data_IF_495295496663
#
_entry.id   IF_495295496663
#
_cell.length_a   1.000
_cell.length_b   1.000
_cell.length_c   1.000
_cell.angle_alpha   90.00
_cell.angle_beta   90.00
_cell.angle_gamma   90.00
#
_symmetry.space_group_name_H-M   'P 1'
#
loop_
_entity.id
_entity.type
_entity.pdbx_description
1 polymer ?
#
# COMPACT_ATOMS: atom_id res chain seq x y z
N UNK A 1 8.19 5.85 -3.92
CA UNK A 1 9.05 7.07 -4.00
C UNK A 1 10.56 5.81 -3.75
N UNK A 2 10.58 5.63 -2.04
CA UNK A 2 11.70 4.86 -2.24
C UNK A 2 11.11 3.26 -1.48
N UNK A 3 11.14 2.28 -2.46
CA UNK A 3 10.53 1.18 -2.16
C UNK A 3 11.40 -0.19 -1.68
N UNK A 4 10.99 -1.10 -1.40
CA UNK A 4 11.92 -2.61 -0.89
C UNK A 4 12.66 -3.01 -2.08
N UNK A 5 11.84 -2.90 -3.70
CA UNK A 5 12.34 -2.99 -4.64
C UNK A 5 12.44 -2.48 -5.64
N UNK A 6 12.86 -2.69 -7.04
CA UNK A 6 12.92 -1.42 -8.77
C UNK A 6 13.58 -0.52 -8.18
N UNK A 7 14.40 -0.16 -6.91
CA UNK A 7 14.90 0.70 -7.31
C UNK A 7 16.37 1.26 -8.23
N UNK A 8 16.61 1.99 -8.78
CA UNK A 8 17.42 2.41 -9.74
C UNK A 8 18.82 1.93 -9.21
N UNK A 9 19.78 0.72 -10.47
CA UNK A 9 21.06 -0.30 -10.18
C UNK A 9 22.23 1.18 -9.66
N UNK A 10 21.94 2.23 -9.62
CA UNK A 10 23.10 3.09 -9.13
C UNK A 10 22.61 3.30 -7.67
N UNK A 11 21.87 3.24 -6.90
CA UNK A 11 21.42 3.36 -6.04
C UNK A 11 22.74 2.25 -5.47
N UNK A 12 23.19 1.06 -5.63
CA UNK A 12 23.77 0.15 -5.12
C UNK A 12 25.51 0.64 -5.19
N UNK A 13 25.63 1.35 -5.35
CA UNK A 13 26.94 1.84 -6.22
C UNK A 13 27.58 3.31 -4.65
N UNK A 14 26.28 3.79 -4.62
CA UNK A 14 26.67 4.88 -3.57
C UNK A 14 26.94 4.35 -2.24
N UNK A 15 28.16 4.54 -1.15
CA UNK A 15 28.43 4.63 -0.61
C UNK A 15 28.54 5.70 0.66
N UNK A 16 28.60 6.84 0.65
CA UNK A 16 28.70 8.01 1.48
C UNK A 16 27.23 8.57 1.76
N UNK A 17 26.66 8.79 2.45
CA UNK A 17 25.39 9.38 3.64
C UNK A 17 25.43 10.79 2.90
N UNK A 18 25.75 11.29 2.48
CA UNK A 18 25.90 12.72 1.47
C UNK A 18 25.53 12.65 0.22
N UNK A 19 26.14 11.34 -0.23
CA UNK A 19 25.51 11.21 -1.87
C UNK A 19 23.99 10.87 -1.53
N UNK A 20 23.72 9.91 -0.97
CA UNK A 20 22.52 9.04 -0.89
C UNK A 20 22.06 10.31 -0.48
N UNK A 21 21.50 11.36 0.61
CA UNK A 21 20.99 12.22 0.84
C UNK A 21 20.55 13.26 -0.33
N UNK A 22 21.76 13.15 -1.13
CA UNK A 22 21.44 14.31 -2.26
C UNK A 22 21.04 13.97 -3.28
N UNK A 23 20.83 12.60 -3.36
CA UNK A 23 20.31 12.05 -4.45
C UNK A 23 18.78 11.90 -4.18
N UNK A 24 18.62 10.94 -3.07
CA UNK A 24 17.41 11.28 -2.45
C UNK A 24 16.45 12.63 -2.79
N UNK A 25 17.07 13.47 -2.14
CA UNK A 25 16.89 15.12 -2.42
C UNK A 25 16.24 15.55 -3.62
N UNK A 26 16.94 15.26 -4.95
CA UNK A 26 16.47 15.25 -6.12
C UNK A 26 15.81 14.69 -6.54
N UNK A 27 15.38 13.57 -6.58
CA UNK A 27 14.58 12.45 -6.86
C UNK A 27 13.25 13.00 -6.50
N UNK A 28 12.84 13.52 -4.97
CA UNK A 28 12.01 14.34 -4.59
C UNK A 28 11.19 15.64 -5.22
N UNK A 29 12.71 16.33 -5.21
CA UNK A 29 12.12 17.48 -5.72
C UNK A 29 11.61 17.57 -6.99
N UNK A 30 12.25 16.63 -7.79
CA UNK A 30 11.91 16.19 -9.69
C UNK A 30 10.28 15.83 -9.58
N UNK A 31 10.19 14.79 -8.89
CA UNK A 31 9.02 14.45 -8.77
C UNK A 31 7.67 15.29 -8.42
N UNK A 32 8.50 15.62 -6.81
CA UNK A 32 6.89 16.52 -6.31
C UNK A 32 7.23 17.84 -7.09
N UNK A 33 8.42 18.13 -8.08
CA UNK A 33 7.50 19.75 -8.15
C UNK A 33 6.79 19.35 -9.76
N UNK A 34 7.16 18.38 -10.50
CA UNK A 34 6.51 18.09 -11.58
C UNK A 34 4.98 17.67 -11.71
N UNK A 35 4.59 16.78 -10.76
CA UNK A 35 3.62 15.97 -10.66
C UNK A 35 2.93 16.20 -9.15
N UNK A 36 3.45 16.55 -8.46
CA UNK A 36 2.62 16.79 -6.75
C UNK A 36 1.19 17.18 -7.07
N UNK A 37 1.43 18.54 -7.95
CA UNK A 37 0.07 19.57 -8.51
C UNK A 37 -1.21 18.31 -8.81
N UNK A 38 -0.64 17.42 -9.56
CA UNK A 38 -1.50 16.39 -10.14
C UNK A 38 -1.95 15.39 -9.02
N UNK A 39 -1.33 15.01 -7.94
CA UNK A 39 -1.48 14.11 -7.15
C UNK A 39 -2.33 14.18 -6.00
N UNK A 40 -2.94 12.90 -5.93
CA UNK A 40 -3.44 13.20 -4.42
C UNK A 40 -2.61 12.92 -2.84
N UNK A 41 -2.19 11.86 -3.35
CA UNK A 41 -0.74 11.20 -2.73
C UNK A 41 0.22 11.09 -3.13
N UNK A 42 1.28 10.78 -2.49
CA UNK A 42 2.30 10.57 -2.96
C UNK A 42 2.76 9.28 -1.62
N UNK A 43 3.54 7.58 -2.10
CA UNK A 43 3.92 6.98 -0.92
C UNK A 43 5.14 7.32 -0.86
N UNK A 44 6.01 8.20 0.05
CA UNK A 44 7.33 8.25 0.16
C UNK A 44 8.15 7.46 0.43
N UNK A 45 7.70 6.15 1.27
CA UNK A 45 8.39 5.07 1.68
C UNK A 45 7.56 4.15 1.40
N UNK A 46 7.82 2.93 0.87
CA UNK A 46 6.71 1.34 0.35
C UNK A 46 7.93 0.62 0.75
N UNK A 47 6.99 -0.34 1.70
CA UNK A 47 7.84 -1.81 2.06
C UNK A 47 8.81 -1.69 3.08
N UNK A 48 9.02 -0.74 3.95
CA UNK A 48 10.25 -0.31 4.65
C UNK A 48 10.22 -1.45 5.65
N UNK A 49 9.71 -2.27 6.16
CA UNK A 49 9.57 -3.10 7.46
C UNK A 49 9.72 -4.06 7.04
N UNK A 50 10.29 -5.46 7.80
CA UNK A 50 10.99 -6.66 8.19
C UNK A 50 8.61 -6.91 8.58
N UNK A 51 9.15 -8.82 8.46
CA UNK A 51 7.45 -9.19 8.95
C UNK A 51 7.77 -8.91 10.72
N UNK A 52 8.63 -8.64 11.07
CA UNK A 52 8.73 -8.33 12.56
C UNK A 52 9.16 -6.89 13.10
N UNK A 53 8.59 -5.90 12.07
CA UNK A 53 8.34 -4.81 12.59
C UNK A 53 9.14 -3.57 12.42
N UNK A 54 10.43 -4.09 12.02
CA UNK A 54 11.80 -3.68 12.18
C UNK A 54 11.86 -3.05 10.58
N UNK A 55 12.71 -1.79 10.77
CA UNK A 55 13.19 -1.61 9.04
C UNK A 55 14.18 -2.50 8.68
N UNK A 56 14.06 -2.85 6.95
CA UNK A 56 14.54 -4.10 6.29
C UNK A 56 16.01 -3.15 6.00
N UNK A 57 16.47 -4.26 5.67
CA UNK A 57 17.81 -4.36 5.66
C UNK A 57 18.11 -3.45 3.75
N UNK A 58 17.42 -2.35 3.29
CA UNK A 58 17.49 -1.74 2.63
C UNK A 58 18.61 -0.75 1.88
N UNK A 59 19.54 -0.63 0.87
CA UNK A 59 20.46 0.39 0.38
C UNK A 59 20.29 1.61 1.69
N UNK A 60 19.02 2.25 1.28
CA UNK A 60 18.75 3.57 2.35
C UNK A 60 19.12 3.07 3.51
N UNK A 61 19.15 2.48 4.11
CA UNK A 61 19.27 2.11 5.54
C UNK A 61 20.74 1.25 5.93
N UNK A 62 21.10 0.77 5.16
CA UNK A 62 22.96 0.06 5.07
C UNK A 62 23.49 1.68 4.71
N UNK A 63 23.60 2.46 4.18
CA UNK A 63 24.02 3.56 4.50
C UNK A 63 23.92 4.78 5.29
N UNK A 64 22.38 4.85 5.36
CA UNK A 64 22.11 6.27 6.82
C UNK A 64 21.48 5.88 7.71
N UNK A 65 21.55 4.50 8.13
CA UNK A 65 20.73 4.02 9.47
C UNK A 65 19.44 3.70 9.61
N UNK A 66 19.00 3.48 10.70
CA UNK A 66 17.91 2.95 10.91
C UNK A 66 16.64 4.01 10.87
N UNK A 67 16.83 5.64 10.57
CA UNK A 67 16.10 6.59 10.43
C UNK A 67 16.41 7.39 9.38
N UNK A 68 16.56 6.45 8.12
CA UNK A 68 16.99 7.12 6.83
C UNK A 68 15.47 7.74 6.02
N UNK A 69 14.21 6.98 6.63
CA UNK A 69 12.74 7.20 6.26
C UNK A 69 12.62 8.37 6.88
N UNK A 70 12.96 9.10 8.13
CA UNK A 70 12.52 10.23 8.58
C UNK A 70 12.89 11.48 7.73
N UNK A 71 14.21 11.18 7.65
CA UNK A 71 14.80 12.49 6.67
C UNK A 71 14.27 12.36 5.39
N UNK A 72 13.57 11.19 4.60
CA UNK A 72 12.79 10.97 3.30
C UNK A 72 11.78 11.83 3.72
N UNK A 73 11.01 11.68 4.60
CA UNK A 73 9.65 12.34 4.75
C UNK A 73 10.23 13.70 5.18
N UNK A 74 10.84 14.52 5.77
CA UNK A 74 11.34 15.84 5.74
C UNK A 74 12.04 16.25 4.87
N UNK A 75 12.21 15.81 4.05
CA UNK A 75 12.57 15.80 2.52
C UNK A 75 11.54 16.06 1.73
N UNK A 76 10.37 15.21 1.48
CA UNK A 76 9.43 15.41 1.01
C UNK A 76 8.38 16.42 1.64
N UNK A 77 7.94 16.74 2.12
CA UNK A 77 7.11 17.41 3.37
C UNK A 77 8.09 19.00 2.63
N UNK A 78 8.97 19.62 3.12
CA UNK A 78 9.78 20.00 2.65
C UNK A 78 8.78 20.76 0.95
N UNK A 79 9.68 20.00 -0.50
CA UNK A 79 8.73 20.26 -1.25
C UNK A 79 7.00 20.19 -1.49
N UNK A 80 7.29 19.24 -0.85
CA UNK A 80 5.51 18.95 -1.21
C UNK A 80 4.98 20.67 -0.72
N UNK A 81 5.07 20.71 0.49
CA UNK A 81 4.86 22.50 1.34
C UNK A 81 4.94 23.44 -0.54
N UNK A 82 6.36 23.38 -0.93
CA UNK A 82 6.75 24.32 -1.48
C UNK A 82 5.61 23.85 -2.81
N UNK A 83 5.91 23.28 -3.70
CA UNK A 83 4.81 23.13 -4.55
C UNK A 83 3.95 22.06 -4.90
N UNK A 84 3.14 21.51 -3.96
CA UNK A 84 1.97 20.74 -4.22
C UNK A 84 1.64 20.84 -2.88
N UNK A 85 1.18 21.84 -1.97
CA UNK A 85 0.71 21.62 -0.39
C UNK A 85 -0.54 21.23 -0.02
N UNK A 86 -1.35 20.65 -1.48
CA UNK A 86 -2.19 19.64 -0.61
C UNK A 86 -2.53 17.79 -0.68
N UNK A 87 -1.16 17.84 -1.56
CA UNK A 87 -0.72 16.56 -2.29
C UNK A 87 -0.49 15.80 -0.73
N UNK A 88 -1.05 14.24 -0.09
CA UNK A 88 -0.97 13.90 0.93
C UNK A 88 0.58 13.09 0.71
N UNK A 89 1.17 12.61 2.37
CA UNK A 89 2.46 12.01 2.05
C UNK A 89 2.34 10.60 3.04
N UNK A 90 2.20 9.36 2.06
CA UNK A 90 2.01 8.25 3.07
C UNK A 90 3.31 7.31 2.90
N UNK A 91 2.97 6.99 4.17
CA UNK A 91 3.83 5.20 4.22
C UNK A 91 2.87 4.20 3.96
N UNK A 92 3.37 3.53 2.91
CA UNK A 92 2.71 1.95 2.28
C UNK A 92 3.54 0.87 2.46
N UNK A 93 2.30 -0.16 3.03
CA UNK A 93 3.37 -1.49 3.33
C UNK A 93 2.12 -2.88 3.37
N UNK A 94 2.94 -4.18 2.88
CA UNK A 94 1.82 -5.10 2.75
C UNK A 94 1.93 -5.88 4.36
N UNK A 95 0.92 -6.90 4.38
CA UNK A 95 1.11 -7.82 5.54
C UNK A 95 1.28 -7.60 6.92
N UNK A 96 0.51 -5.94 7.03
CA UNK A 96 0.38 -4.87 7.93
C UNK A 96 -1.44 -5.10 8.13
N UNK A 97 -1.65 -5.24 7.74
CA UNK A 97 -3.78 -5.46 7.68
C UNK A 97 -4.18 -6.30 8.96
N UNK A 98 -3.50 -7.45 9.12
CA UNK A 98 -3.57 -7.89 10.97
C UNK A 98 -2.74 -7.31 12.03
N UNK A 99 -3.60 -7.44 13.17
CA UNK A 99 -2.91 -7.04 14.64
C UNK A 99 -1.48 -8.37 14.70
N UNK A 100 -0.30 -7.87 14.03
CA UNK A 100 0.67 -8.84 14.00
C UNK A 100 2.38 -7.87 14.78
N UNK A 101 3.38 -7.96 14.45
CA UNK A 101 4.18 -7.69 14.77
C UNK A 101 4.64 -6.33 13.91
N UNK A 102 4.38 -6.74 12.43
CA UNK A 102 4.84 -5.92 11.26
C UNK A 102 4.17 -4.49 11.57
N UNK A 103 2.19 -4.57 12.14
CA UNK A 103 1.46 -3.59 12.05
C UNK A 103 2.14 -2.88 13.20
N UNK A 104 2.67 -3.47 14.44
CA UNK A 104 2.93 -2.87 15.79
C UNK A 104 4.11 -1.70 15.72
N UNK A 105 5.32 -2.42 14.24
CA UNK A 105 6.43 -1.60 13.88
C UNK A 105 5.65 -0.16 13.09
N UNK A 106 4.93 -0.48 12.15
CA UNK A 106 4.30 0.21 11.00
C UNK A 106 3.55 1.43 11.72
N UNK A 107 2.88 1.22 13.31
CA UNK A 107 2.06 2.21 13.90
C UNK A 107 3.07 2.80 14.48
N UNK A 108 3.97 2.40 15.16
CA UNK A 108 5.17 2.85 15.70
C UNK A 108 5.48 4.29 15.00
N UNK A 109 6.45 3.74 13.77
CA UNK A 109 6.92 4.44 13.10
C UNK A 109 5.94 5.18 12.77
N UNK A 110 4.83 5.16 12.31
CA UNK A 110 4.19 6.64 11.00
C UNK A 110 3.27 7.31 12.50
N UNK A 111 3.32 6.75 13.66
CA UNK A 111 2.90 7.41 15.03
C UNK A 111 3.88 9.00 15.14
N UNK A 112 5.57 8.22 15.21
CA UNK A 112 6.54 9.13 15.35
C UNK A 112 6.93 10.05 14.10
N UNK A 113 6.67 9.81 13.03
CA UNK A 113 6.43 10.69 11.59
C UNK A 113 5.28 11.49 11.88
N UNK A 114 4.01 10.87 12.16
CA UNK A 114 3.02 12.06 12.30
C UNK A 114 3.26 13.35 13.50
N UNK A 115 3.40 12.71 14.80
CA UNK A 115 3.42 13.60 16.07
C UNK A 115 4.89 14.93 15.37
N UNK A 116 5.92 14.59 14.29
CA UNK A 116 6.56 15.39 13.36
C UNK A 116 5.91 16.48 12.77
N UNK A 117 5.07 16.19 12.49
CA UNK A 117 3.98 16.74 10.74
C UNK A 117 4.67 16.80 9.64
N UNK A 118 5.67 15.11 9.47
CA UNK A 118 6.14 14.59 8.16
C UNK A 118 5.53 13.41 7.66
N UNK A 119 4.07 13.27 8.14
CA UNK A 119 3.08 11.97 7.50
C UNK A 119 1.89 12.65 7.89
N UNK A 120 1.04 11.89 6.66
CA UNK A 120 -0.57 12.28 6.54
C UNK A 120 -1.30 11.01 6.88
N UNK A 121 -0.88 9.70 5.74
CA UNK A 121 -1.64 8.73 6.11
C UNK A 121 -0.79 7.63 5.88
N UNK A 122 -1.25 6.47 6.26
CA UNK A 122 -0.89 4.95 6.11
C UNK A 122 -1.60 4.46 4.75
N UNK A 123 -0.94 3.80 4.33
CA UNK A 123 -1.21 2.78 3.08
C UNK A 123 -1.13 1.40 3.46
N UNK A 124 -2.32 0.76 3.22
CA UNK A 124 -2.32 -0.72 3.55
C UNK A 124 -2.56 -1.60 1.87
N UNK A 125 -1.48 -2.33 1.72
CA UNK A 125 -1.82 -2.85 -0.06
C UNK A 125 -2.85 -3.62 0.32
N UNK A 126 -3.10 -4.46 1.35
CA UNK A 126 -4.25 -5.62 0.80
C UNK A 126 -4.35 -6.56 -0.02
N UNK A 127 -3.23 -6.88 -0.49
CA UNK A 127 -2.31 -8.32 -1.57
C UNK A 127 -3.38 -9.74 -0.74
N UNK A 128 -4.80 -10.03 -1.10
CA UNK A 128 -5.17 -11.40 -0.15
C UNK A 128 -5.24 -12.48 -1.12
N UNK A 129 -5.67 -13.42 -0.40
CA UNK A 129 -6.01 -14.58 -1.26
C UNK A 129 -7.27 -14.68 -1.13
N UNK A 130 -8.34 -15.02 -1.99
CA UNK A 130 -9.78 -15.05 -1.68
C UNK A 130 -10.01 -16.42 -0.67
N UNK A 131 -10.96 -16.09 0.25
CA UNK A 131 -11.06 -17.21 1.59
C UNK A 131 -10.28 -16.76 2.68
N UNK A 132 -9.48 -16.03 2.83
CA UNK A 132 -8.04 -15.59 3.41
C UNK A 132 -7.96 -13.80 3.87
N UNK A 133 -9.06 -13.78 4.28
CA UNK A 133 -8.81 -11.87 5.00
C UNK A 133 -9.31 -12.16 6.40
N UNK A 134 -8.54 -10.86 6.79
CA UNK A 134 -8.83 -10.33 7.93
C UNK A 134 -9.89 -9.69 8.65
N UNK A 135 -10.72 -10.36 8.35
CA UNK A 135 -12.80 -10.08 8.97
C UNK A 135 -12.77 -9.52 9.75
N UNK A 136 -12.02 -9.98 11.27
CA UNK A 136 -12.31 -9.63 12.65
C UNK A 136 -11.16 -8.70 13.43
N UNK A 137 -11.00 -8.59 12.52
CA UNK A 137 -9.07 -7.84 13.27
C UNK A 137 -8.61 -6.31 12.14
N UNK A 138 -8.91 -6.79 10.76
CA UNK A 138 -8.90 -5.71 9.81
C UNK A 138 -9.26 -4.34 10.36
N UNK A 139 -10.46 -3.97 10.45
CA UNK A 139 -11.12 -2.56 10.93
C UNK A 139 -10.32 -2.47 12.46
N UNK A 140 -10.36 -2.69 13.22
CA UNK A 140 -9.91 -2.80 14.66
C UNK A 140 -8.60 -2.07 14.44
N UNK A 141 -7.53 -2.73 13.47
CA UNK A 141 -5.90 -2.75 13.54
C UNK A 141 -6.21 -0.99 12.51
N UNK A 142 -7.14 -0.77 11.67
CA UNK A 142 -7.16 0.87 10.78
C UNK A 142 -7.51 1.75 11.99
N UNK A 143 -8.73 1.39 12.80
CA UNK A 143 -8.71 2.18 13.70
C UNK A 143 -7.44 2.29 14.73
N UNK A 144 -6.59 1.42 15.10
CA UNK A 144 -5.35 1.94 15.93
C UNK A 144 -4.60 3.65 15.18
N UNK A 145 -4.24 3.26 13.68
CA UNK A 145 -4.09 4.28 13.05
C UNK A 145 -4.38 5.49 13.05
N UNK A 146 -6.09 5.71 13.32
CA UNK A 146 -6.83 6.77 13.32
C UNK A 146 -6.93 7.12 14.18
N UNK A 147 -7.05 6.54 15.37
CA UNK A 147 -6.62 7.12 16.76
C UNK A 147 -5.76 8.19 17.01
N UNK A 148 -4.47 7.66 16.46
CA UNK A 148 -3.56 8.59 16.80
C UNK A 148 -3.19 10.21 15.95
N UNK A 149 -4.40 10.36 14.96
CA UNK A 149 -4.76 10.99 13.92
C UNK A 149 -4.64 11.12 12.57
N UNK A 150 -3.77 9.72 11.83
CA UNK A 150 -3.51 9.27 10.85
C UNK A 150 -4.91 9.01 9.60
N UNK A 151 -4.75 9.74 8.67
CA UNK A 151 -5.48 8.75 7.53
C UNK A 151 -4.75 7.85 7.36
N UNK A 152 -5.78 6.37 6.87
CA UNK A 152 -5.65 5.51 6.32
C UNK A 152 -6.20 5.30 4.56
N UNK A 153 -5.51 4.57 4.08
CA UNK A 153 -6.20 4.21 2.67
C UNK A 153 -5.59 2.57 2.76
N UNK A 154 -6.95 1.79 1.63
CA UNK A 154 -6.53 0.54 0.47
C UNK A 154 -6.26 1.07 -0.49
N UNK A 155 -4.76 0.57 -0.64
CA UNK A 155 -3.95 1.13 -1.70
C UNK A 155 -3.67 0.13 -2.60
N UNK A 156 -3.91 -0.61 -2.85
CA UNK A 156 -3.14 -2.27 -4.12
C UNK A 156 -4.37 -3.44 -3.57
N UNK A 157 -5.81 -3.25 -3.62
CA UNK A 157 -6.52 -4.37 -3.24
C UNK A 157 -6.61 -5.20 -4.30
N UNK A 158 -6.66 -6.52 -4.37
CA UNK A 158 -6.52 -8.12 -4.99
C UNK A 158 -6.98 -8.77 -4.29
N UNK A 159 -7.40 -10.21 -4.83
CA UNK A 159 -7.99 -11.17 -3.94
C UNK A 159 -6.92 -12.44 -5.12
N UNK A 160 -6.46 -12.76 -4.68
CA UNK A 160 -6.14 -13.77 -5.83
C UNK A 160 -6.52 -15.49 -5.54
N UNK A 161 -6.77 -16.24 -6.34
CA UNK A 161 -7.03 -17.62 -6.56
C UNK A 161 -6.22 -18.59 -6.65
N UNK A 162 -6.16 -19.51 -5.96
CA UNK A 162 -5.31 -20.53 -6.60
C UNK A 162 -5.75 -21.88 -7.83
N UNK A 163 -5.42 -21.60 -8.78
CA UNK A 163 -5.67 -22.09 -9.81
C UNK A 163 -5.73 -23.41 -10.06
N UNK A 164 -4.92 -23.82 -9.82
CA UNK A 164 -4.07 -25.62 -9.72
C UNK A 164 -4.83 -26.26 -9.15
N UNK A 165 -5.85 -26.08 -8.57
CA UNK A 165 -6.82 -26.42 -7.47
C UNK A 165 -7.70 -27.93 -8.23
N UNK A 166 -9.01 -28.37 -7.26
CA UNK A 166 -9.99 -29.21 -7.53
C UNK A 166 -10.43 -27.89 -8.20
N UNK A 167 -11.39 -28.19 -8.76
CA UNK A 167 -12.36 -27.11 -9.81
C UNK A 167 -13.76 -26.81 -8.98
N UNK A 168 -13.65 -27.75 -7.70
CA UNK A 168 -14.94 -27.13 -6.71
C UNK A 168 -13.98 -26.36 -5.56
N UNK A 169 -12.57 -26.05 -5.49
CA UNK A 169 -12.19 -25.40 -4.41
C UNK A 169 -12.16 -23.91 -5.22
N UNK A 170 -11.82 -23.66 -6.83
CA UNK A 170 -11.65 -22.76 -6.90
C UNK A 170 -13.26 -22.22 -7.10
N UNK A 171 -14.12 -22.37 -7.10
CA UNK A 171 -15.77 -22.09 -7.35
C UNK A 171 -15.91 -21.92 -6.31
N UNK A 172 -15.15 -22.37 -5.19
CA UNK A 172 -15.66 -22.28 -3.89
C UNK A 172 -15.00 -20.29 -3.36
N UNK A 173 -13.95 -20.51 -3.66
CA UNK A 173 -12.74 -19.36 -3.67
C UNK A 173 -13.52 -18.17 -4.48
N UNK A 174 -13.74 -18.50 -5.88
CA UNK A 174 -14.69 -17.64 -6.61
C UNK A 174 -16.02 -16.81 -5.87
N UNK A 175 -16.59 -17.57 -5.39
CA UNK A 175 -17.94 -17.36 -4.81
C UNK A 175 -17.45 -17.04 -3.08
N UNK A 176 -16.29 -17.22 -3.02
CA UNK A 176 -16.46 -15.75 -1.56
C UNK A 176 -15.58 -14.99 -1.60
N UNK A 177 -14.86 -14.39 -2.74
CA UNK A 177 -13.69 -13.39 -2.95
C UNK A 177 -15.30 -12.39 -2.87
N UNK A 178 -16.56 -12.04 -3.27
CA UNK A 178 -17.73 -11.10 -3.90
C UNK A 178 -17.55 -10.84 -2.07
N UNK A 179 -18.10 -11.45 -1.01
CA UNK A 179 -18.27 -11.33 -0.35
C UNK A 179 -16.98 -10.88 0.91
N UNK A 180 -15.98 -11.38 0.62
CA UNK A 180 -14.44 -10.67 0.75
C UNK A 180 -14.35 -9.27 0.59
N UNK A 181 -14.72 -9.12 -0.70
CA UNK A 181 -14.30 -7.84 -1.06
C UNK A 181 -15.25 -6.70 -0.69
N UNK A 182 -16.36 -7.11 -0.57
CA UNK A 182 -17.43 -6.35 0.34
C UNK A 182 -17.50 -5.78 1.82
N UNK A 183 -16.70 -6.91 2.18
CA UNK A 183 -16.14 -6.37 3.81
C UNK A 183 -14.72 -5.89 3.84
N UNK A 184 -14.45 -5.64 2.47
CA UNK A 184 -13.10 -4.97 2.66
C UNK A 184 -13.63 -3.23 2.28
N UNK A 185 -13.99 -3.40 1.53
CA UNK A 185 -14.08 -1.85 0.99
C UNK A 185 -15.65 -1.36 2.09
N UNK A 186 -16.38 -2.36 3.01
CA UNK A 186 -17.69 -1.99 3.76
C UNK A 186 -16.05 -1.38 5.02
N UNK A 187 -15.37 -2.07 5.42
CA UNK A 187 -14.54 -1.44 6.30
C UNK A 187 -14.13 -0.69 6.36
N UNK A 188 -13.33 0.16 5.19
CA UNK A 188 -12.76 1.63 4.92
C UNK A 188 -14.27 2.39 4.76
N UNK A 189 -15.19 2.04 4.64
CA UNK A 189 -16.36 3.04 4.65
C UNK A 189 -16.83 3.43 5.95
N UNK A 190 -16.77 2.24 7.02
CA UNK A 190 -16.81 2.56 8.66
C UNK A 190 -15.96 3.15 8.87
N UNK A 191 -14.81 3.17 8.65
CA UNK A 191 -13.65 3.53 9.20
C UNK A 191 -13.49 4.91 9.33
N UNK A 192 -13.45 5.83 10.46
CA UNK A 192 -13.28 7.25 10.26
C UNK A 192 -12.25 7.57 10.18
N UNK A 193 -11.80 8.27 8.57
CA UNK A 193 -10.01 8.72 8.30
C UNK A 193 -9.54 7.54 7.03
N UNK A 194 -10.30 6.62 6.85
CA UNK A 194 -10.06 5.97 5.85
C UNK A 194 -10.68 6.45 4.44
N UNK A 195 -9.24 7.24 3.91
CA UNK A 195 -9.84 8.30 2.91
C UNK A 195 -10.11 7.70 1.47
N UNK A 196 -9.63 6.64 1.36
CA UNK A 196 -9.75 5.42 -0.19
C UNK A 196 -9.52 4.32 0.06
N UNK A 197 -10.18 3.56 -1.97
CA UNK A 197 -9.70 2.26 -1.87
C UNK A 197 -9.10 2.12 -3.08
N UNK A 198 -8.11 1.21 -3.61
CA UNK A 198 -7.56 1.41 -4.79
C UNK A 198 -7.37 0.43 -5.38
N UNK A 199 -8.09 -0.59 -6.34
CA UNK A 199 -7.97 -1.91 -6.31
C UNK A 199 -6.56 -1.62 -7.46
N UNK A 200 -5.91 -2.72 -7.53
CA UNK A 200 -4.62 -3.38 -7.96
C UNK A 200 -4.54 -3.52 -9.31
N UNK A 201 -4.79 -3.30 -10.09
CA UNK A 201 -5.00 -2.90 -11.69
C UNK A 201 -6.66 -3.80 -12.18
N UNK A 202 -6.58 -3.82 -13.43
CA UNK A 202 -8.21 -3.92 -14.42
C UNK A 202 -8.67 -5.65 -14.34
N UNK A 203 -7.88 -6.15 -15.20
CA UNK A 203 -8.32 -7.67 -15.87
C UNK A 203 -7.50 -8.41 -15.37
N UNK A 204 -7.01 -9.89 -15.28
CA UNK A 204 -6.03 -11.08 -15.07
C UNK A 204 -5.30 -10.68 -15.72
N UNK A 205 -5.45 -10.57 -17.14
CA UNK A 205 -4.26 -10.58 -17.95
C UNK A 205 -2.82 -9.55 -18.20
N UNK A 206 -4.08 -8.17 -17.15
CA UNK A 206 -2.68 -7.43 -16.69
C UNK A 206 -1.99 -7.19 -15.06
N UNK A 207 -3.17 -8.11 -14.45
CA UNK A 207 -2.47 -7.93 -13.24
C UNK A 207 -1.45 -9.10 -12.81
N UNK A 208 -0.72 -8.32 -11.77
CA UNK A 208 1.06 -9.04 -11.61
C UNK A 208 1.16 -10.73 -10.75
N UNK A 209 -0.41 -10.87 -10.64
CA UNK A 209 -0.76 -12.06 -9.66
C UNK A 209 -0.24 -13.20 -11.10
N UNK A 210 0.04 -14.51 -10.78
CA UNK A 210 0.06 -15.83 -11.68
C UNK A 210 1.72 -15.68 -13.13
N UNK A 211 2.08 -14.48 -13.01
CA UNK A 211 3.14 -14.40 -13.77
C UNK A 211 4.80 -14.86 -12.94
N UNK A 212 5.45 -13.97 -12.79
CA UNK A 212 6.56 -14.44 -12.28
C UNK A 212 6.41 -14.56 -10.49
N UNK A 213 5.19 -13.36 -9.96
CA UNK A 213 4.86 -13.60 -8.68
C UNK A 213 3.47 -14.28 -8.70
N UNK A 214 3.74 -15.47 -7.28
CA UNK A 214 2.84 -16.48 -7.50
C UNK A 214 2.47 -17.41 -8.66
N UNK A 215 3.06 -17.82 -9.07
CA UNK A 215 2.73 -18.81 -10.21
C UNK A 215 1.67 -19.85 -9.89
N UNK A 216 0.82 -20.02 -10.60
CA UNK A 216 -0.56 -20.88 -10.55
C UNK A 216 -1.57 -20.41 -9.80
N UNK A 217 -1.66 -18.71 -9.54
CA UNK A 217 -2.75 -17.95 -9.09
C UNK A 217 -3.28 -17.02 -10.14
N UNK A 218 -4.35 -16.77 -10.04
CA UNK A 218 -4.99 -16.08 -10.96
C UNK A 218 -6.38 -15.29 -10.16
N UNK A 219 -7.31 -14.99 -11.38
CA UNK A 219 -8.83 -14.38 -11.19
C UNK A 219 -8.96 -13.54 -10.13
N UNK A 220 -7.63 -12.09 -9.79
CA UNK A 220 -7.17 -11.13 -8.32
C UNK A 220 -8.81 -10.02 -8.82
N UNK A 221 -8.50 -9.52 -9.95
CA UNK A 221 -8.81 -8.43 -10.70
C UNK A 221 -10.51 -8.10 -10.22
N UNK A 222 -11.06 -7.08 -10.51
CA UNK A 222 -12.54 -6.58 -10.15
C UNK A 222 -13.05 -6.56 -11.95
N UNK A 223 -12.38 -6.89 -12.68
CA UNK A 223 -13.11 -7.50 -14.22
C UNK A 223 -12.26 -8.19 -14.91
N UNK A 224 -13.12 -9.02 -15.64
CA UNK A 224 -12.64 -10.08 -16.55
C UNK A 224 -12.05 -9.75 -17.93
N UNK A 225 -11.36 -10.06 -18.33
CA UNK A 225 -10.11 -10.45 -19.79
C UNK A 225 -11.61 -9.29 -20.79
N UNK A 226 -12.39 -9.54 -20.71
CA UNK A 226 -13.38 -8.34 -21.94
C UNK A 226 -13.97 -7.64 -21.13
N UNK A 227 -13.79 -7.08 -20.20
CA UNK A 227 -13.55 -5.42 -19.53
C UNK A 227 -15.14 -5.88 -18.73
N UNK A 228 -15.72 -6.89 -18.87
CA UNK A 228 -16.88 -6.87 -17.90
C UNK A 228 -17.01 -7.30 -16.63
N UNK A 229 -17.71 -6.44 -15.87
CA UNK A 229 -17.72 -6.65 -14.24
C UNK A 229 -17.37 -8.23 -13.89
N UNK A 230 -16.74 -8.46 -13.03
CA UNK A 230 -17.14 -9.67 -12.34
C UNK A 230 -18.56 -9.85 -11.14
N UNK A 231 -18.65 -10.86 -10.45
CA UNK A 231 -19.68 -10.61 -9.37
C UNK A 231 -19.38 -9.63 -8.61
N UNK A 232 -17.89 -9.90 -8.04
CA UNK A 232 -17.70 -8.49 -6.66
C UNK A 232 -17.65 -7.60 -7.25
N UNK A 233 -16.73 -6.52 -8.49
CA UNK A 233 -17.83 -5.51 -9.29
C UNK A 233 -18.96 -5.08 -8.91
N UNK A 234 -19.99 -6.29 -9.04
CA UNK A 234 -21.21 -5.90 -9.44
C UNK A 234 -21.94 -5.65 -8.14
N UNK A 235 -21.85 -6.35 -7.04
CA UNK A 235 -22.15 -6.40 -5.96
C UNK A 235 -21.46 -5.02 -5.32
N UNK A 236 -19.89 -4.49 -5.34
CA UNK A 236 -20.11 -2.97 -4.89
C UNK A 236 -20.54 -2.00 -5.87
N UNK A 237 -20.66 -2.10 -6.78
CA UNK A 237 -21.82 -0.93 -7.51
C UNK A 237 -23.04 -0.74 -6.81
N UNK A 238 -23.63 -2.18 -6.99
CA UNK A 238 -24.89 -2.16 -5.92
C UNK A 238 -25.19 -0.95 -4.60
N UNK A 239 -23.43 -1.63 -3.92
CA UNK A 239 -24.14 -1.13 -2.97
C UNK A 239 -22.97 0.13 -2.87
N UNK A 240 -23.36 1.14 -3.71
CA UNK A 240 -22.78 2.39 -3.98
C UNK A 240 -21.49 2.94 -3.68
N UNK A 241 -20.48 2.02 -4.09
CA UNK A 241 -19.17 2.15 -3.75
C UNK A 241 -18.31 2.96 -4.70
N UNK A 242 -19.18 3.46 -5.81
CA UNK A 242 -18.73 3.52 -7.09
C UNK A 242 -19.67 4.44 -8.07
N UNK A 243 -20.70 5.18 -7.14
CA UNK A 243 -21.87 6.12 -7.38
C UNK A 243 -21.58 7.16 -6.92
#
# INVERSE_FOLDING_TARGET
MFPRSQYPGWVDGITKVGDMRQRMSMILEFVIKNYGRNAIAMDVCNEILDKNGNPDNLPWKRIMGNKWYEEAFRMAKQFRDQYAPQMLLFLNDYGAEYMNPKADGLLAIATSLYKQKLLDAVGFQCHFAASHIPRHVFQKNLERFTAVGLKVAITEIDMRIPMNEQPKAVQKDLAAKTGDYEVIYGICRRVKGCVSVTAWGVTPSDSWIGHVEYPGFGNATLFENDYSPTPAMKQLIKDGFFS
#
